data_IF_499609699514
#
_entry.id   IF_499609699514
#
_cell.length_a   1.000
_cell.length_b   1.000
_cell.length_c   1.000
_cell.angle_alpha   90.00
_cell.angle_beta   90.00
_cell.angle_gamma   90.00
#
_symmetry.space_group_name_H-M   'P 1'
#
loop_
_entity.id
_entity.type
_entity.pdbx_description
1 polymer ?
#
# COMPACT_ATOMS: atom_id res chain seq x y z
N UNK A 1 1.93 16.73 -29.99
CA UNK A 1 2.78 15.82 -29.57
C UNK A 1 2.08 14.81 -28.63
N UNK A 2 1.78 13.95 -29.82
CA UNK A 2 1.60 12.20 -29.48
C UNK A 2 2.08 11.47 -28.67
N UNK A 3 1.72 11.74 -27.64
CA UNK A 3 1.93 10.71 -26.25
C UNK A 3 1.58 9.88 -26.43
N UNK A 4 3.19 8.91 -26.40
CA UNK A 4 3.12 7.08 -27.02
C UNK A 4 2.40 6.76 -25.92
N UNK A 5 0.84 6.40 -25.84
CA UNK A 5 0.60 5.39 -24.48
C UNK A 5 0.98 3.98 -24.61
N UNK A 6 2.12 3.57 -23.98
CA UNK A 6 2.74 2.27 -23.63
C UNK A 6 1.71 2.05 -22.92
N UNK A 7 0.30 1.16 -23.39
CA UNK A 7 -0.25 0.18 -22.56
C UNK A 7 0.89 -1.28 -22.87
N UNK A 8 1.29 -1.08 -21.18
CA UNK A 8 2.29 -2.27 -20.72
C UNK A 8 1.57 -3.54 -20.59
N UNK A 9 0.98 -4.65 -21.12
CA UNK A 9 0.52 -5.55 -20.46
C UNK A 9 1.63 -6.51 -19.62
N UNK A 10 1.01 -6.86 -18.47
CA UNK A 10 2.34 -7.42 -17.48
C UNK A 10 1.94 -9.27 -17.90
N UNK A 11 0.96 -9.65 -17.98
CA UNK A 11 0.78 -10.79 -18.56
C UNK A 11 0.30 -10.96 -19.23
N UNK A 12 1.07 -12.31 -20.34
CA UNK A 12 1.39 -13.27 -21.58
C UNK A 12 -0.12 -14.41 -21.16
N UNK A 13 -0.83 -14.44 -22.19
CA UNK A 13 -1.54 -14.95 -22.06
C UNK A 13 -1.65 -15.99 -22.85
N UNK A 14 -0.95 -17.53 -22.83
CA UNK A 14 -0.41 -18.47 -23.10
C UNK A 14 -1.02 -19.30 -24.22
N UNK A 15 -2.40 -19.55 -23.40
CA UNK A 15 -2.95 -20.49 -24.13
C UNK A 15 -2.62 -22.00 -24.11
N UNK A 16 -2.69 -22.54 -22.70
CA UNK A 16 -1.99 -23.67 -22.77
C UNK A 16 -2.42 -25.47 -23.45
N UNK A 17 -3.84 -25.02 -23.75
CA UNK A 17 -4.23 -26.16 -24.51
C UNK A 17 -4.04 -25.97 -25.95
N UNK A 18 -4.08 -24.71 -26.34
CA UNK A 18 -3.44 -24.68 -27.80
C UNK A 18 -2.20 -24.77 -28.22
N UNK A 19 -1.08 -24.10 -26.61
CA UNK A 19 -0.17 -24.37 -27.25
C UNK A 19 0.51 -25.88 -26.94
N UNK A 20 0.60 -26.31 -26.17
CA UNK A 20 0.40 -28.08 -25.92
C UNK A 20 0.35 -28.71 -27.30
N UNK A 21 -0.95 -28.28 -28.05
CA UNK A 21 -1.64 -29.05 -29.42
C UNK A 21 -0.30 -28.78 -30.32
N UNK A 22 -0.33 -27.15 -30.38
CA UNK A 22 0.31 -26.69 -31.29
C UNK A 22 2.30 -27.00 -31.39
N UNK A 23 2.89 -27.70 -30.58
CA UNK A 23 4.17 -27.78 -29.69
C UNK A 23 4.80 -29.07 -29.68
N UNK A 24 3.58 -30.12 -29.84
CA UNK A 24 3.86 -31.65 -29.43
C UNK A 24 5.07 -32.23 -30.30
N UNK A 25 5.32 -31.43 -31.28
CA UNK A 25 6.04 -32.38 -32.77
C UNK A 25 7.64 -31.72 -32.48
N UNK A 26 7.23 -30.60 -31.69
CA UNK A 26 8.97 -29.61 -31.24
C UNK A 26 9.61 -30.15 -30.20
N UNK A 27 10.93 -30.17 -30.46
CA UNK A 27 12.31 -30.73 -29.91
C UNK A 27 11.96 -29.65 -28.43
N UNK A 28 12.78 -29.99 -27.65
CA UNK A 28 12.74 -29.04 -26.15
C UNK A 28 13.67 -27.79 -26.94
N UNK A 29 14.57 -27.99 -27.84
CA UNK A 29 15.37 -26.39 -28.03
C UNK A 29 14.31 -26.09 -28.53
N UNK A 30 13.76 -26.58 -29.92
CA UNK A 30 12.51 -25.85 -30.65
C UNK A 30 11.75 -24.51 -29.89
N UNK A 31 11.03 -25.00 -28.70
CA UNK A 31 9.81 -25.30 -27.49
C UNK A 31 10.81 -23.48 -26.71
N UNK A 32 11.70 -24.23 -26.21
CA UNK A 32 12.64 -22.90 -25.66
C UNK A 32 12.48 -21.77 -26.21
N UNK A 33 13.10 -21.89 -28.04
CA UNK A 33 13.36 -20.60 -28.59
C UNK A 33 12.38 -20.25 -28.91
N UNK A 34 11.10 -20.69 -29.12
CA UNK A 34 9.44 -20.02 -29.40
C UNK A 34 9.01 -19.57 -28.05
N UNK A 35 9.29 -20.12 -26.62
CA UNK A 35 8.80 -19.28 -25.03
C UNK A 35 9.89 -17.86 -25.27
N UNK A 36 10.93 -18.03 -25.87
CA UNK A 36 11.30 -16.65 -25.42
C UNK A 36 11.19 -15.86 -26.66
N UNK A 37 10.63 -16.13 -28.17
CA UNK A 37 10.33 -15.41 -28.64
C UNK A 37 8.91 -14.81 -28.15
N UNK A 38 7.71 -15.69 -28.29
CA UNK A 38 6.62 -15.15 -27.16
C UNK A 38 6.95 -14.38 -26.14
N UNK A 39 7.62 -14.45 -25.17
CA UNK A 39 7.69 -13.33 -24.55
C UNK A 39 8.26 -11.90 -24.52
N UNK A 40 9.41 -12.74 -25.77
CA UNK A 40 9.75 -10.76 -26.08
C UNK A 40 9.07 -10.64 -26.90
N UNK A 41 8.09 -10.61 -27.48
CA UNK A 41 7.52 -9.94 -28.69
C UNK A 41 5.89 -9.57 -27.51
N UNK A 42 5.74 -10.46 -26.78
CA UNK A 42 5.20 -9.52 -25.73
C UNK A 42 5.23 -8.61 -25.05
N UNK A 43 6.39 -8.18 -24.64
CA UNK A 43 6.92 -7.35 -23.82
C UNK A 43 7.42 -6.18 -24.89
N UNK A 44 7.10 -6.44 -26.35
CA UNK A 44 7.32 -5.45 -27.23
C UNK A 44 6.24 -4.80 -28.03
N UNK A 45 5.33 -5.19 -26.98
CA UNK A 45 3.17 -4.86 -27.39
C UNK A 45 3.20 -5.43 -28.91
N UNK A 46 3.66 -6.67 -29.25
CA UNK A 46 3.61 -7.74 -30.25
C UNK A 46 3.89 -6.94 -31.26
N UNK A 47 5.02 -5.80 -31.43
CA UNK A 47 5.42 -4.93 -32.94
C UNK A 47 5.89 -6.28 -33.59
N UNK A 48 6.43 -6.02 -34.23
CA UNK A 48 7.91 -6.88 -35.05
C UNK A 48 8.67 -6.54 -35.37
N UNK A 49 9.74 -7.45 -35.21
CA UNK A 49 11.06 -7.91 -35.51
C UNK A 49 11.89 -8.39 -36.40
N UNK A 50 13.26 -8.01 -36.40
CA UNK A 50 13.67 -8.32 -37.68
C UNK A 50 14.42 -10.09 -37.27
N UNK A 51 15.05 -10.65 -38.28
CA UNK A 51 15.19 -11.63 -37.69
C UNK A 51 16.32 -11.62 -37.06
N UNK A 52 17.36 -10.83 -37.17
CA UNK A 52 18.64 -10.60 -36.60
C UNK A 52 18.26 -10.51 -34.76
N UNK A 53 17.60 -10.21 -34.56
CA UNK A 53 17.22 -9.87 -33.43
C UNK A 53 16.21 -11.25 -32.81
N UNK A 54 15.75 -12.08 -33.49
CA UNK A 54 15.52 -13.22 -33.64
C UNK A 54 16.15 -14.11 -33.01
N UNK A 55 17.22 -14.22 -33.23
CA UNK A 55 18.70 -14.78 -33.55
C UNK A 55 19.38 -14.48 -31.67
N UNK A 56 19.38 -13.31 -31.57
CA UNK A 56 19.75 -12.78 -30.23
C UNK A 56 18.89 -13.23 -29.19
N UNK A 57 17.77 -13.15 -29.06
CA UNK A 57 16.66 -13.53 -28.22
C UNK A 57 16.95 -14.88 -27.99
N UNK A 58 16.74 -15.81 -29.55
CA UNK A 58 16.96 -17.22 -28.93
C UNK A 58 18.64 -17.77 -28.60
N UNK A 59 19.31 -16.71 -28.52
CA UNK A 59 20.70 -17.19 -27.95
C UNK A 59 21.48 -17.74 -28.87
N UNK A 60 20.83 -17.62 -30.29
CA UNK A 60 21.73 -18.38 -30.84
C UNK A 60 22.85 -18.11 -32.12
N UNK A 61 23.72 -18.70 -31.94
CA UNK A 61 25.26 -18.03 -32.65
C UNK A 61 26.12 -18.34 -33.59
N UNK A 62 25.83 -19.97 -33.79
CA UNK A 62 26.17 -20.64 -34.82
C UNK A 62 25.17 -20.91 -35.95
N UNK A 63 25.53 -21.70 -37.36
CA UNK A 63 24.24 -21.75 -38.22
C UNK A 63 23.06 -22.73 -37.93
N UNK A 64 23.39 -23.53 -37.34
CA UNK A 64 22.60 -24.69 -37.02
C UNK A 64 21.87 -24.44 -35.70
N UNK A 65 21.50 -23.51 -35.17
CA UNK A 65 20.82 -23.04 -34.36
C UNK A 65 19.93 -21.99 -34.75
N UNK A 66 20.57 -20.85 -35.61
CA UNK A 66 19.93 -19.90 -36.05
C UNK A 66 18.60 -20.69 -37.61
N UNK A 67 19.08 -22.02 -38.30
CA UNK A 67 18.42 -22.73 -38.71
C UNK A 67 17.43 -23.70 -37.99
N UNK A 68 17.28 -23.40 -36.60
CA UNK A 68 16.17 -23.84 -35.63
C UNK A 68 15.38 -22.24 -35.53
N UNK A 69 15.75 -21.62 -35.24
CA UNK A 69 15.16 -20.17 -35.00
C UNK A 69 14.14 -19.64 -36.33
N UNK A 70 15.02 -20.48 -37.41
CA UNK A 70 14.03 -19.91 -38.37
C UNK A 70 12.62 -20.69 -38.67
N UNK A 71 12.88 -22.40 -38.24
CA UNK A 71 11.87 -23.36 -38.49
C UNK A 71 10.72 -22.84 -37.74
N UNK A 72 11.37 -22.56 -36.41
CA UNK A 72 10.16 -21.72 -35.73
C UNK A 72 10.02 -20.38 -36.18
N UNK A 73 9.92 -19.52 -36.19
CA UNK A 73 10.02 -18.11 -37.30
C UNK A 73 8.76 -18.92 -38.55
N UNK A 74 9.15 -19.49 -39.15
CA UNK A 74 8.13 -19.70 -40.43
C UNK A 74 6.91 -20.45 -40.15
N UNK A 75 7.32 -21.49 -39.16
CA UNK A 75 5.68 -21.99 -38.35
C UNK A 75 4.90 -21.36 -38.17
N UNK A 76 5.26 -20.71 -36.71
CA UNK A 76 4.63 -19.78 -35.86
C UNK A 76 4.43 -18.19 -35.95
N UNK A 77 5.26 -17.68 -36.76
CA UNK A 77 5.21 -16.18 -36.94
C UNK A 77 4.83 -15.97 -38.27
N UNK A 78 4.61 -14.47 -38.55
CA UNK A 78 3.89 -14.33 -40.17
C UNK A 78 4.95 -13.11 -40.05
N UNK A 79 5.54 -13.51 -41.51
CA UNK A 79 6.35 -12.03 -42.42
C UNK A 79 5.67 -11.24 -42.81
N UNK A 80 5.47 -9.96 -42.38
CA UNK A 80 4.81 -9.12 -42.99
C UNK A 80 5.36 -8.08 -43.94
N UNK A 81 6.75 -8.69 -44.75
CA UNK A 81 7.71 -7.64 -45.39
C UNK A 81 8.44 -8.40 -46.11
N UNK A 82 9.42 -8.20 -47.30
CA UNK A 82 10.05 -8.72 -47.99
C UNK A 82 11.46 -9.04 -47.62
N UNK A 83 11.77 -8.19 -46.67
CA UNK A 83 12.97 -8.30 -46.20
C UNK A 83 12.87 -8.70 -44.74
N UNK A 84 13.49 -10.32 -44.66
CA UNK A 84 13.75 -10.82 -42.89
C UNK A 84 14.80 -10.29 -42.07
N UNK A 85 15.68 -9.53 -42.87
CA UNK A 85 16.06 -8.28 -41.98
C UNK A 85 15.83 -7.14 -41.47
N UNK A 86 14.61 -6.87 -42.48
CA UNK A 86 13.51 -5.53 -41.36
C UNK A 86 12.90 -6.02 -40.61
N UNK A 87 12.37 -5.13 -39.24
CA UNK A 87 11.78 -5.28 -38.44
C UNK A 87 10.25 -6.06 -39.27
N UNK A 88 10.12 -7.43 -39.18
CA UNK A 88 8.76 -8.08 -40.39
C UNK A 88 7.94 -8.75 -39.74
N UNK A 89 8.39 -9.72 -38.63
CA UNK A 89 8.13 -11.05 -37.76
C UNK A 89 7.21 -10.65 -36.57
N UNK A 90 6.04 -10.68 -36.67
CA UNK A 90 4.66 -10.99 -35.98
C UNK A 90 4.05 -11.94 -35.53
N UNK A 91 3.61 -12.41 -34.22
CA UNK A 91 3.07 -13.39 -34.00
C UNK A 91 1.35 -12.98 -33.87
N UNK A 92 0.66 -14.07 -34.87
CA UNK A 92 -0.84 -13.53 -35.14
C UNK A 92 -1.41 -13.49 -34.23
N UNK A 93 -1.16 -14.40 -33.23
CA UNK A 93 -2.04 -14.69 -31.91
C UNK A 93 -1.94 -13.08 -31.05
N UNK A 94 -0.22 -12.99 -30.63
CA UNK A 94 -0.40 -11.72 -29.85
C UNK A 94 -0.89 -10.89 -30.48
N UNK A 95 -0.47 -10.25 -31.48
CA UNK A 95 -1.30 -9.13 -32.61
C UNK A 95 -2.70 -8.93 -31.99
N UNK A 96 -3.29 -10.46 -32.32
CA UNK A 96 -4.73 -10.06 -31.90
C UNK A 96 -5.39 -9.18 -30.43
N UNK A 97 -4.52 -10.10 -29.40
CA UNK A 97 -4.78 -10.16 -27.99
C UNK A 97 -4.31 -8.91 -27.34
N UNK A 98 -3.21 -8.52 -27.90
CA UNK A 98 -3.02 -7.17 -27.72
C UNK A 98 -3.83 -5.77 -28.42
N UNK A 99 -4.44 -5.99 -29.35
CA UNK A 99 -5.46 -5.03 -29.77
C UNK A 99 -6.55 -5.02 -29.54
N UNK A 100 -6.77 -6.52 -28.51
CA UNK A 100 -8.48 -6.56 -27.74
C UNK A 100 -8.07 -5.99 -26.25
N UNK A 101 -7.11 -6.35 -26.24
CA UNK A 101 -6.74 -5.44 -24.86
C UNK A 101 -6.83 -3.99 -24.68
N UNK A 102 -5.91 -3.44 -25.63
CA UNK A 102 -5.66 -2.13 -26.08
C UNK A 102 -7.46 -1.45 -26.41
N UNK A 103 -7.59 -1.76 -27.31
CA UNK A 103 -9.15 -1.65 -27.06
C UNK A 103 -9.96 -1.60 -25.89
N UNK A 104 -10.01 -2.71 -25.09
CA UNK A 104 -10.59 -2.91 -24.23
C UNK A 104 -10.15 -1.75 -22.51
N UNK A 105 -8.84 -1.39 -22.75
CA UNK A 105 -8.40 -0.19 -21.99
C UNK A 105 -8.67 0.47 -22.30
N UNK A 106 -8.55 1.17 -23.70
CA UNK A 106 -9.27 2.25 -23.81
C UNK A 106 -10.89 2.72 -24.13
N UNK A 107 -11.70 1.62 -24.36
CA UNK A 107 -12.71 1.76 -23.35
C UNK A 107 -12.82 2.36 -22.42
N UNK A 108 -12.40 1.25 -21.63
CA UNK A 108 -12.26 2.06 -20.34
C UNK A 108 -12.04 3.37 -19.37
N UNK A 109 -10.85 3.90 -20.24
CA UNK A 109 -10.64 4.85 -19.94
C UNK A 109 -11.19 6.31 -20.45
N UNK A 110 -12.03 5.53 -21.54
CA UNK A 110 -13.00 6.82 -22.31
C UNK A 110 -14.24 7.17 -21.18
N UNK A 111 -15.02 5.56 -20.84
CA UNK A 111 -15.91 5.54 -19.75
C UNK A 111 -15.55 6.33 -18.77
N UNK A 112 -14.15 5.92 -18.12
CA UNK A 112 -13.86 7.07 -17.41
C UNK A 112 -13.42 8.33 -16.87
N UNK A 113 -12.98 8.94 -17.79
CA UNK A 113 -12.89 9.67 -18.74
C UNK A 113 -14.36 11.23 -18.14
N UNK A 114 -15.66 10.60 -19.44
CA UNK A 114 -16.80 10.70 -19.41
C UNK A 114 -17.52 11.12 -18.23
N UNK A 115 -17.28 9.97 -17.01
CA UNK A 115 -17.37 9.80 -16.27
C UNK A 115 -16.90 11.14 -14.82
N UNK A 116 -15.93 11.39 -14.88
CA UNK A 116 -15.06 12.23 -14.25
C UNK A 116 -15.56 13.63 -14.84
N UNK A 117 -15.66 13.76 -16.15
CA UNK A 117 -16.07 14.92 -16.50
C UNK A 117 -17.74 15.32 -16.49
N UNK A 118 -18.53 14.04 -16.11
CA UNK A 118 -20.06 14.41 -15.77
C UNK A 118 -20.03 14.96 -14.22
N UNK A 119 -18.69 13.80 -13.20
CA UNK A 119 -18.83 14.26 -12.08
C UNK A 119 -18.67 16.43 -11.31
N UNK A 120 -17.49 16.59 -12.70
CA UNK A 120 -16.96 17.76 -12.55
C UNK A 120 -17.97 18.73 -13.13
N UNK A 121 -19.12 18.76 -14.60
CA UNK A 121 -20.06 19.58 -14.70
C UNK A 121 -21.37 19.38 -14.01
N UNK A 122 -21.17 18.41 -13.19
CA UNK A 122 -22.86 18.24 -12.22
C UNK A 122 -22.11 18.34 -10.63
N UNK A 123 -20.72 19.17 -10.68
CA UNK A 123 -20.40 19.85 -9.37
C UNK A 123 -21.44 20.94 -8.90
N UNK A 124 -22.90 20.29 -7.92
CA UNK A 124 -23.40 21.04 -7.56
C UNK A 124 -22.90 22.42 -7.08
N UNK A 125 -23.41 23.77 -7.37
CA UNK A 125 -22.96 24.79 -6.67
C UNK A 125 -22.57 24.81 -5.79
N UNK A 126 -21.72 24.74 -4.96
CA UNK A 126 -20.72 24.40 -3.64
C UNK A 126 -22.25 25.64 -3.06
N UNK A 127 -22.64 25.00 -2.12
CA UNK A 127 -23.97 26.14 -1.29
C UNK A 127 -22.62 26.99 -0.71
N UNK A 128 -22.69 28.38 -0.87
CA UNK A 128 -21.74 29.31 -0.33
C UNK A 128 -22.53 29.36 1.49
N UNK A 129 -21.61 29.02 2.31
CA UNK A 129 -22.66 28.73 3.48
C UNK A 129 -22.88 30.30 3.76
N UNK A 130 -24.46 30.30 3.56
CA UNK A 130 -25.43 31.23 4.52
C UNK A 130 -25.16 31.23 5.98
N UNK A 131 -24.62 32.18 6.55
CA UNK A 131 -24.00 31.67 7.88
C UNK A 131 -25.61 30.69 8.63
N UNK A 132 -25.73 29.80 8.55
CA UNK A 132 -26.39 29.01 9.43
C UNK A 132 -26.51 28.92 10.99
N UNK A 133 -27.18 29.46 11.62
CA UNK A 133 -27.60 29.06 12.94
C UNK A 133 -26.63 28.17 13.87
N UNK A 134 -25.46 28.58 15.00
CA UNK A 134 -24.26 27.81 15.32
C UNK A 134 -25.15 25.82 14.70
N UNK A 135 -24.74 25.10 14.15
CA UNK A 135 -24.93 24.34 14.00
C UNK A 135 -24.55 22.80 14.64
N UNK A 136 -23.60 23.00 15.67
CA UNK A 136 -22.56 22.26 16.42
C UNK A 136 -23.20 21.64 17.77
N UNK A 137 -23.64 21.07 18.51
CA UNK A 137 -23.53 21.06 19.89
C UNK A 137 -22.62 21.61 20.63
N UNK A 138 -23.04 22.44 21.48
CA UNK A 138 -22.38 23.52 22.27
C UNK A 138 -21.01 23.23 22.87
N UNK A 139 -21.02 21.63 23.07
CA UNK A 139 -19.93 20.75 23.86
C UNK A 139 -18.93 20.72 23.03
N UNK A 140 -19.17 20.28 21.57
CA UNK A 140 -18.56 19.75 20.66
C UNK A 140 -17.40 21.12 20.01
N UNK A 141 -18.04 22.57 20.27
CA UNK A 141 -17.00 23.54 19.99
C UNK A 141 -16.48 24.25 20.36
N UNK A 142 -16.68 24.02 21.57
CA UNK A 142 -15.56 23.95 23.06
C UNK A 142 -14.63 23.54 22.99
N UNK A 143 -14.82 21.69 23.08
CA UNK A 143 -13.47 21.30 22.89
C UNK A 143 -12.53 21.24 21.33
N UNK A 144 -13.49 21.64 20.06
CA UNK A 144 -12.45 21.97 19.39
C UNK A 144 -12.17 23.19 19.31
N UNK A 145 -12.34 24.16 20.05
CA UNK A 145 -11.89 25.73 20.47
C UNK A 145 -10.36 25.47 21.45
N UNK A 146 -10.36 24.42 21.98
CA UNK A 146 -9.20 24.25 23.14
C UNK A 146 -8.26 23.29 22.41
N UNK A 147 -8.61 22.89 21.45
CA UNK A 147 -7.38 21.94 20.70
C UNK A 147 -6.15 22.73 20.74
N UNK A 148 -5.37 22.26 20.53
CA UNK A 148 -3.42 23.22 20.54
C UNK A 148 -3.69 22.95 18.80
N UNK A 149 -3.80 21.77 18.07
CA UNK A 149 -3.40 22.07 16.83
C UNK A 149 -4.80 21.28 15.99
N UNK A 150 -5.31 21.87 15.36
CA UNK A 150 -6.47 21.99 14.36
C UNK A 150 -6.72 21.50 12.92
N UNK A 151 -5.76 20.42 13.07
CA UNK A 151 -6.06 19.79 11.97
C UNK A 151 -6.86 18.69 11.23
N UNK A 152 -7.24 19.08 10.05
CA UNK A 152 -8.34 18.54 9.63
C UNK A 152 -9.84 19.23 9.23
N UNK A 153 -10.82 18.30 9.06
CA UNK A 153 -12.08 19.43 8.58
C UNK A 153 -12.64 19.18 10.13
N UNK A 154 -13.61 20.12 10.63
CA UNK A 154 -13.78 20.84 12.00
C UNK A 154 -15.31 19.84 11.95
N UNK A 155 -16.09 19.90 10.55
CA UNK A 155 -17.08 19.34 10.00
C UNK A 155 -17.37 17.78 10.11
N UNK A 156 -16.01 17.23 9.97
CA UNK A 156 -15.77 15.63 9.80
C UNK A 156 -15.60 15.14 11.19
N UNK A 157 -14.58 16.12 12.34
CA UNK A 157 -14.96 16.09 13.49
C UNK A 157 -16.19 15.71 14.46
N UNK A 158 -16.66 16.78 14.26
CA UNK A 158 -17.97 16.63 14.25
C UNK A 158 -19.09 15.40 13.96
N UNK A 159 -18.86 14.98 13.35
CA UNK A 159 -19.46 13.96 12.69
C UNK A 159 -19.24 12.81 13.40
N UNK A 160 -17.98 12.28 13.35
CA UNK A 160 -16.99 11.63 14.59
C UNK A 160 -17.90 11.39 16.00
N UNK A 161 -17.47 13.06 16.74
CA UNK A 161 -17.84 13.05 17.72
C UNK A 161 -19.66 12.73 18.15
N UNK A 162 -20.28 13.49 17.25
CA UNK A 162 -21.61 12.55 17.64
C UNK A 162 -21.74 11.00 17.42
N UNK A 163 -21.05 10.16 16.58
CA UNK A 163 -21.01 8.55 16.37
C UNK A 163 -19.94 7.91 17.98
N UNK A 164 -19.60 8.32 18.42
CA UNK A 164 -18.66 8.15 19.97
C UNK A 164 -19.14 9.08 21.18
N UNK A 165 -20.15 9.69 20.98
CA UNK A 165 -20.80 10.93 21.64
C UNK A 165 -21.07 10.19 23.51
N UNK A 166 -21.59 9.16 23.38
CA UNK A 166 -22.53 8.23 24.22
C UNK A 166 -21.13 7.58 25.25
N UNK A 167 -19.94 7.48 24.21
CA UNK A 167 -18.77 6.41 24.89
C UNK A 167 -17.96 7.40 25.40
N UNK A 168 -18.00 8.87 25.30
CA UNK A 168 -17.17 9.44 25.80
C UNK A 168 -18.02 10.48 26.68
N UNK A 169 -18.79 10.01 27.23
CA UNK A 169 -20.17 10.46 28.25
C UNK A 169 -19.58 10.38 29.64
N UNK A 170 -19.48 11.70 30.05
CA UNK A 170 -18.51 11.68 31.68
C UNK A 170 -17.32 12.38 31.38
N UNK A 171 -16.42 12.08 30.13
CA UNK A 171 -15.18 12.37 29.71
C UNK A 171 -15.33 13.96 29.07
N UNK A 172 -16.05 14.57 28.20
CA UNK A 172 -16.41 15.54 27.13
C UNK A 172 -15.24 16.78 27.11
N UNK A 173 -15.53 17.25 28.79
CA UNK A 173 -15.03 18.42 29.18
C UNK A 173 -13.22 17.88 28.79
N UNK A 174 -13.06 16.64 29.14
CA UNK A 174 -11.47 16.70 29.02
C UNK A 174 -10.98 16.22 27.94
N UNK A 175 -11.76 16.02 26.65
CA UNK A 175 -11.36 15.68 25.50
C UNK A 175 -10.05 16.21 24.74
N UNK A 176 -10.18 17.67 24.67
CA UNK A 176 -9.49 18.56 24.56
C UNK A 176 -8.01 18.61 25.24
N UNK A 177 -8.00 18.44 26.42
CA UNK A 177 -6.98 18.27 27.25
C UNK A 177 -5.95 16.83 27.25
N UNK A 178 -7.15 15.77 27.01
CA UNK A 178 -6.74 14.73 26.71
C UNK A 178 -5.56 14.43 25.49
N UNK A 179 -6.40 14.81 24.31
CA UNK A 179 -5.51 15.11 22.94
C UNK A 179 -4.32 15.78 23.43
N UNK A 180 -4.44 17.16 23.60
CA UNK A 180 -3.36 18.21 23.40
C UNK A 180 -2.04 17.31 24.29
N UNK A 181 -2.46 16.90 25.71
CA UNK A 181 -1.11 16.27 26.28
C UNK A 181 -0.93 15.16 25.26
N UNK A 182 -1.38 14.23 24.63
CA UNK A 182 -0.92 13.07 23.83
C UNK A 182 0.24 14.46 22.84
N UNK A 183 -0.85 15.20 22.03
CA UNK A 183 0.21 15.55 21.00
C UNK A 183 1.45 16.25 21.06
N UNK A 184 1.45 16.63 22.97
CA UNK A 184 3.17 17.29 23.50
C UNK A 184 4.00 17.05 22.71
N UNK A 185 5.17 18.02 22.38
CA UNK A 185 6.17 17.78 21.73
C UNK A 185 6.21 16.87 20.11
N UNK A 186 4.99 16.61 19.58
CA UNK A 186 4.74 16.09 18.03
C UNK A 186 5.19 16.78 17.36
N UNK A 187 5.88 17.01 16.45
CA UNK A 187 6.14 17.93 15.04
C UNK A 187 4.10 18.09 14.36
N UNK A 188 3.60 19.79 13.93
CA UNK A 188 2.68 19.36 13.29
C UNK A 188 2.04 18.70 12.08
N UNK A 189 2.88 18.09 11.41
CA UNK A 189 2.84 17.27 10.13
C UNK A 189 2.46 15.55 10.74
N UNK A 190 2.68 15.45 11.75
CA UNK A 190 2.69 13.98 12.54
C UNK A 190 1.44 13.59 12.97
N UNK A 191 1.16 15.22 13.73
CA UNK A 191 -0.31 14.96 14.80
C UNK A 191 -1.25 14.32 13.56
N UNK A 192 -2.02 13.58 13.96
CA UNK A 192 -3.12 13.09 13.79
C UNK A 192 -4.35 14.05 13.14
N UNK A 193 -5.16 13.10 11.92
CA UNK A 193 -6.65 14.54 12.35
C UNK A 193 -7.20 14.11 13.76
N UNK A 194 -7.71 15.12 14.04
CA UNK A 194 -9.17 14.81 15.07
C UNK A 194 -9.90 14.22 14.65
N UNK A 195 -10.71 14.28 13.83
CA UNK A 195 -11.53 13.12 13.52
C UNK A 195 -10.82 11.61 13.53
N UNK A 196 -9.53 11.75 13.15
CA UNK A 196 -8.60 10.06 13.04
C UNK A 196 -8.57 9.49 14.48
N UNK A 197 -8.33 10.59 15.20
CA UNK A 197 -8.05 10.41 16.55
C UNK A 197 -9.31 10.06 17.55
N UNK A 198 -10.48 10.43 17.05
CA UNK A 198 -11.35 10.25 17.46
C UNK A 198 -12.35 8.71 17.36
N UNK A 199 -12.03 8.42 16.25
CA UNK A 199 -12.20 7.41 15.12
C UNK A 199 -11.79 5.97 15.82
N UNK A 200 -10.31 6.29 16.17
CA UNK A 200 -9.50 5.11 16.82
C UNK A 200 -9.54 5.04 18.56
N UNK A 201 -10.66 5.60 18.66
CA UNK A 201 -10.42 5.45 20.33
C UNK A 201 -8.98 6.03 21.98
N UNK A 202 -8.52 6.52 20.81
CA UNK A 202 -7.41 7.11 21.40
C UNK A 202 -7.36 8.17 22.81
N UNK A 203 -8.31 7.89 23.12
CA UNK A 203 -8.80 8.70 24.32
C UNK A 203 -8.66 7.62 26.03
N UNK A 204 -8.87 6.40 25.16
CA UNK A 204 -8.87 5.18 26.15
C UNK A 204 -7.36 4.87 26.78
N UNK A 205 -6.67 5.11 25.66
CA UNK A 205 -5.54 4.80 26.00
C UNK A 205 -4.74 5.83 27.14
N UNK A 206 -5.27 7.02 27.12
CA UNK A 206 -5.36 7.90 28.10
C UNK A 206 -5.56 7.36 29.78
N UNK A 207 -6.70 6.45 29.66
CA UNK A 207 -7.71 5.97 30.87
C UNK A 207 -6.56 5.35 31.57
N UNK A 208 -6.09 4.41 30.99
CA UNK A 208 -5.04 3.24 30.94
C UNK A 208 -3.35 3.72 31.10
N UNK A 209 -3.26 5.17 31.17
CA UNK A 209 -1.78 6.07 31.54
C UNK A 209 -1.89 6.50 33.31
N UNK A 210 -2.87 6.10 34.13
CA UNK A 210 -3.12 6.32 35.41
C UNK A 210 -3.02 5.30 36.37
N UNK A 211 -3.19 4.80 35.78
CA UNK A 211 -2.75 2.72 36.06
C UNK A 211 -1.22 2.05 35.87
N UNK A 212 -0.70 3.23 35.23
CA UNK A 212 0.84 2.86 34.31
C UNK A 212 1.78 3.35 35.62
N UNK A 213 1.66 3.27 36.75
CA UNK A 213 2.86 3.49 38.01
C UNK A 213 3.76 2.65 37.53
N UNK A 214 4.95 3.35 37.37
CA UNK A 214 6.53 2.19 36.95
C UNK A 214 6.44 1.32 37.93
N UNK A 215 7.29 -0.01 37.46
CA UNK A 215 7.45 -1.00 38.68
C UNK A 215 8.23 -0.29 39.79
N UNK A 216 9.24 0.90 39.60
CA UNK A 216 10.00 1.26 40.61
C UNK A 216 8.92 1.95 41.52
N UNK A 217 8.02 2.83 41.53
CA UNK A 217 6.83 3.50 42.49
C UNK A 217 5.97 2.62 42.81
N UNK A 218 5.85 1.33 41.82
CA UNK A 218 4.86 0.25 42.61
C UNK A 218 5.92 -0.61 44.16
N UNK A 219 6.86 -0.54 43.82
CA UNK A 219 8.05 -1.08 44.78
C UNK A 219 8.46 -0.32 45.52
N UNK A 220 8.60 1.23 45.85
CA UNK A 220 8.27 2.11 46.41
C UNK A 220 7.25 2.49 47.32
N UNK A 221 6.34 2.17 46.96
CA UNK A 221 4.65 2.17 47.74
C UNK A 221 4.73 0.78 48.56
N UNK A 222 5.43 -0.31 47.87
CA UNK A 222 5.32 -1.31 48.85
C UNK A 222 6.35 -1.42 50.28
N UNK A 223 7.24 -0.27 50.58
CA UNK A 223 8.17 -0.33 51.19
C UNK A 223 9.36 -1.33 50.44
N UNK A 224 9.99 -0.99 49.72
CA UNK A 224 11.23 -1.34 48.70
C UNK A 224 11.84 -0.20 48.29
N UNK A 225 13.11 -0.06 48.51
CA UNK A 225 13.95 1.26 48.40
C UNK A 225 14.59 0.95 46.69
N UNK A 226 15.04 2.11 45.85
CA UNK A 226 15.59 1.56 44.64
C UNK A 226 17.14 1.74 44.81
N UNK A 227 17.67 1.08 44.40
CA UNK A 227 19.36 0.89 44.25
C UNK A 227 20.00 1.46 42.97
N UNK A 228 19.63 0.60 41.92
CA UNK A 228 20.30 1.22 40.96
C UNK A 228 19.87 -0.04 39.38
N UNK A 229 19.90 0.49 38.76
CA UNK A 229 19.32 -0.34 37.22
C UNK A 229 20.86 -1.10 36.88
N UNK A 230 20.59 -2.31 36.59
CA UNK A 230 21.65 -2.81 35.98
C UNK A 230 21.26 -4.01 34.46
N UNK A 231 21.61 -4.19 33.10
CA UNK A 231 21.02 -4.31 32.10
C UNK A 231 19.81 -4.04 32.23
N UNK A 232 18.87 -5.39 32.20
CA UNK A 232 17.19 -5.27 32.32
C UNK A 232 16.94 -5.37 33.25
N UNK A 233 17.71 -5.07 34.32
CA UNK A 233 17.37 -5.25 36.03
C UNK A 233 17.03 -4.13 36.49
N UNK A 234 15.95 -4.10 37.70
CA UNK A 234 15.90 -3.32 38.62
C UNK A 234 16.46 -3.73 39.93
N UNK A 235 16.93 -3.02 40.74
CA UNK A 235 17.60 -3.29 42.13
C UNK A 235 16.72 -2.91 43.27
N UNK A 236 16.28 -3.23 44.20
CA UNK A 236 15.67 -2.46 45.25
C UNK A 236 16.47 -3.35 46.75
N UNK A 237 16.19 -2.47 47.59
CA UNK A 237 16.34 -3.17 49.24
C UNK A 237 14.85 -2.99 50.11
N UNK A 238 14.80 -4.00 50.28
CA UNK A 238 13.81 -4.02 51.75
C UNK A 238 14.33 -4.74 53.03
N UNK A 239 14.49 -4.77 54.28
CA UNK A 239 14.18 -4.91 55.59
C UNK A 239 16.16 -5.66 55.61
N UNK A 240 17.14 -4.82 54.76
CA UNK A 240 18.21 -5.73 54.96
C UNK A 240 18.71 -6.35 53.29
N UNK A 241 17.52 -6.74 53.16
CA UNK A 241 17.52 -7.75 51.54
C UNK A 241 17.94 -7.19 50.69
N UNK A 242 18.39 -7.62 49.24
CA UNK A 242 18.11 -7.13 48.05
C UNK A 242 17.64 -7.85 47.00
N UNK A 243 16.80 -7.28 46.12
CA UNK A 243 16.05 -8.03 45.40
C UNK A 243 16.34 -7.43 43.99
N UNK A 244 16.32 -8.24 43.06
CA UNK A 244 15.88 -7.81 41.40
C UNK A 244 14.81 -8.30 40.47
N UNK A 245 14.51 -7.21 39.59
CA UNK A 245 13.59 -7.36 39.15
C UNK A 245 13.68 -7.00 37.54
N UNK A 246 12.74 -8.02 36.93
CA UNK A 246 13.24 -7.82 35.23
C UNK A 246 12.46 -6.61 34.48
N UNK A 247 12.53 -6.03 33.95
CA UNK A 247 11.61 -4.35 33.47
C UNK A 247 10.88 -4.88 32.16
N UNK A 248 11.10 -6.24 31.92
CA UNK A 248 10.16 -6.67 30.43
C UNK A 248 10.01 -7.69 30.70
N UNK A 249 9.62 -8.88 32.12
CA UNK A 249 9.30 -9.30 32.31
C UNK A 249 7.45 -9.55 32.66
N UNK A 250 6.87 -9.84 31.80
CA UNK A 250 5.40 -9.71 32.02
C UNK A 250 4.93 -9.51 33.54
N UNK A 251 5.09 -10.89 33.76
CA UNK A 251 4.84 -11.86 35.05
C UNK A 251 5.55 -10.74 36.09
N UNK A 252 6.18 -9.38 36.17
CA UNK A 252 7.44 -8.77 37.32
C UNK A 252 7.81 -9.60 38.43
N UNK A 253 8.58 -10.78 38.50
CA UNK A 253 8.86 -11.53 39.08
C UNK A 253 9.63 -11.33 40.44
N UNK A 254 9.95 -10.45 40.97
CA UNK A 254 10.83 -10.54 42.09
C UNK A 254 11.85 -11.74 42.33
N UNK A 255 12.95 -11.64 42.26
CA UNK A 255 14.20 -12.35 42.95
C UNK A 255 15.00 -11.69 43.84
N UNK A 256 15.32 -13.11 44.73
CA UNK A 256 16.21 -12.33 45.77
C UNK A 256 17.75 -12.41 45.02
N UNK A 257 18.35 -11.12 45.59
CA UNK A 257 19.95 -11.46 45.32
C UNK A 257 20.91 -12.09 46.38
N UNK A 258 20.95 -13.29 46.05
CA UNK A 258 21.70 -13.61 46.94
C UNK A 258 23.78 -13.48 47.55
#
# INVERSE_FOLDING_TARGET
>A
MDGKEINKFHALQLFTDTFAAETVHLTNEEVGIYIRLLCFAWTKNAKPFSIRSAYRIGQCIDDDCKGTVKKVLYEFFKMNGEDEYADCWTHKRLVQEHDYLTKKYKKRSEAGKKGGLARSKNVAPIPIPSPSPNKYINSFSEIWDKLCIKRGSKFKAHQIYLKVHDEIDGIQHHIAEIFNKQMKGIEDKFVPHFSTWLSQKRWEDYQNQDESITIKQKMEKLGYVFRHTESNFDYFKKDGIEYKIDKYDKDHIIHKVE
#
